data_IF_329943540531
#
_entry.id   IF_329943540531
#
_cell.length_a   1.000
_cell.length_b   1.000
_cell.length_c   1.000
_cell.angle_alpha   90.00
_cell.angle_beta   90.00
_cell.angle_gamma   90.00
#
_symmetry.space_group_name_H-M   'P 1'
#
loop_
_entity.id
_entity.type
_entity.pdbx_description
1 polymer ?
#
# COMPACT_ATOMS: atom_id res chain seq x y z
N UNK A 1 -2.34 8.61 15.93
CA UNK A 1 -1.59 8.87 14.23
C UNK A 1 -1.06 8.30 14.45
N UNK A 2 -1.30 7.05 13.62
CA UNK A 2 -0.16 6.45 12.36
C UNK A 2 0.11 6.84 11.32
N UNK A 3 1.40 7.31 10.58
CA UNK A 3 1.59 8.04 9.66
C UNK A 3 1.58 6.49 8.65
N UNK A 4 0.99 6.49 8.10
CA UNK A 4 1.07 5.93 6.54
C UNK A 4 2.52 6.22 5.93
N UNK A 5 3.14 5.28 5.78
CA UNK A 5 4.78 5.21 5.34
C UNK A 5 4.79 5.20 3.91
N UNK A 6 5.68 6.39 3.40
CA UNK A 6 5.64 6.25 1.64
C UNK A 6 6.98 6.30 1.58
N UNK A 7 7.12 5.43 0.41
CA UNK A 7 8.68 4.92 -0.09
C UNK A 7 8.75 5.49 -1.35
N UNK A 8 9.74 6.33 -1.99
CA UNK A 8 9.97 6.19 -3.26
C UNK A 8 11.34 6.76 -3.48
N UNK A 9 11.85 5.80 -5.06
CA UNK A 9 13.10 6.31 -5.33
C UNK A 9 13.11 6.34 -6.76
N UNK A 10 13.88 7.37 -7.04
CA UNK A 10 13.71 7.55 -8.29
C UNK A 10 15.25 7.44 -9.29
N UNK A 11 15.49 6.18 -9.95
CA UNK A 11 16.55 6.43 -10.71
C UNK A 11 16.66 7.11 -11.82
N UNK A 12 17.68 7.75 -12.39
CA UNK A 12 18.14 8.49 -13.39
C UNK A 12 19.48 7.89 -13.66
N UNK A 13 19.19 6.88 -14.80
CA UNK A 13 20.44 6.08 -15.57
C UNK A 13 20.72 6.39 -16.93
N UNK A 14 21.75 7.15 -17.35
CA UNK A 14 21.67 6.70 -19.36
C UNK A 14 23.08 5.55 -19.07
N UNK A 15 22.49 4.64 -19.29
CA UNK A 15 23.95 3.57 -19.49
C UNK A 15 23.72 3.37 -20.88
N UNK A 16 25.11 3.40 -21.34
CA UNK A 16 25.79 3.06 -22.95
C UNK A 16 26.48 1.85 -22.67
N UNK A 17 26.39 1.10 -24.01
CA UNK A 17 27.37 0.19 -24.30
C UNK A 17 27.43 -1.28 -23.60
N UNK A 18 26.57 -2.30 -24.32
CA UNK A 18 26.93 -3.71 -24.14
C UNK A 18 28.40 -4.44 -24.23
N UNK A 19 28.64 -5.56 -23.48
CA UNK A 19 29.27 -6.55 -23.75
C UNK A 19 28.98 -8.27 -23.94
N UNK A 20 29.02 -8.58 -25.27
CA UNK A 20 28.95 -9.68 -25.36
C UNK A 20 30.38 -10.51 -25.03
N UNK A 21 30.80 -11.34 -23.96
CA UNK A 21 32.07 -12.13 -24.39
C UNK A 21 31.73 -13.43 -23.21
N UNK A 22 32.14 -14.86 -23.97
CA UNK A 22 31.60 -16.40 -23.65
C UNK A 22 32.71 -16.69 -22.26
N UNK A 23 32.31 -17.88 -22.07
CA UNK A 23 32.78 -18.96 -20.88
C UNK A 23 34.15 -18.78 -20.35
N UNK A 24 34.49 -19.11 -19.13
CA UNK A 24 35.37 -19.56 -18.77
C UNK A 24 35.64 -18.64 -17.29
N UNK A 25 35.37 -19.54 -16.33
CA UNK A 25 36.02 -19.94 -14.63
C UNK A 25 36.85 -18.94 -14.00
N UNK A 26 36.56 -18.69 -13.16
CA UNK A 26 37.29 -18.20 -11.25
C UNK A 26 37.25 -16.86 -11.64
N UNK A 27 36.14 -16.50 -10.08
CA UNK A 27 36.05 -15.48 -9.03
C UNK A 27 37.22 -14.07 -9.20
N UNK A 28 37.30 -12.84 -9.37
CA UNK A 28 37.19 -11.91 -8.80
C UNK A 28 36.33 -10.72 -8.45
N UNK A 29 35.93 -10.36 -7.45
CA UNK A 29 34.73 -9.53 -6.67
C UNK A 29 34.69 -8.19 -7.65
N UNK A 30 34.09 -8.39 -8.22
CA UNK A 30 33.54 -6.92 -8.88
C UNK A 30 32.65 -6.13 -7.69
N UNK A 31 33.56 -5.39 -6.93
CA UNK A 31 32.29 -4.33 -5.73
C UNK A 31 31.83 -3.09 -7.09
N UNK A 32 30.58 -3.42 -7.32
CA UNK A 32 29.33 -3.24 -7.96
C UNK A 32 29.10 -1.46 -7.08
N UNK A 33 28.87 -0.42 -7.91
CA UNK A 33 28.66 0.99 -7.42
C UNK A 33 27.78 0.85 -6.99
N UNK A 34 28.51 1.68 -5.68
CA UNK A 34 26.99 2.47 -4.63
C UNK A 34 25.69 1.96 -4.50
N UNK A 35 24.85 0.91 -3.84
CA UNK A 35 23.37 1.28 -3.93
C UNK A 35 22.99 2.16 -3.45
N UNK A 36 22.40 3.10 -4.05
CA UNK A 36 21.58 4.11 -3.33
C UNK A 36 20.85 3.76 -1.66
N UNK A 37 21.28 4.41 -1.03
CA UNK A 37 20.82 4.03 0.72
C UNK A 37 20.02 5.04 1.08
N UNK A 38 18.49 4.56 1.55
CA UNK A 38 17.62 5.21 2.25
C UNK A 38 17.63 5.31 3.23
N UNK A 39 17.71 6.47 3.99
CA UNK A 39 17.91 6.82 5.41
C UNK A 39 16.94 6.89 6.37
N UNK A 40 15.66 7.31 5.54
CA UNK A 40 14.23 7.31 6.45
C UNK A 40 13.04 7.25 6.05
N UNK A 41 11.66 7.18 6.44
CA UNK A 41 10.75 7.10 5.87
C UNK A 41 10.00 8.30 5.01
N UNK A 42 9.51 7.92 4.36
CA UNK A 42 9.10 9.91 3.31
C UNK A 42 10.19 10.21 2.82
N UNK A 43 10.93 9.58 2.46
CA UNK A 43 12.23 10.55 1.89
C UNK A 43 12.17 9.85 0.61
N UNK A 44 12.42 10.61 -0.42
CA UNK A 44 12.88 10.78 -2.12
C UNK A 44 14.07 10.72 -2.24
N UNK A 45 14.25 9.11 -2.42
CA UNK A 45 15.94 9.38 -2.88
C UNK A 45 16.09 9.54 -4.08
N UNK A 46 17.06 10.29 -4.96
CA UNK A 46 16.86 10.56 -6.59
C UNK A 46 18.46 10.05 -6.53
N UNK A 47 18.82 9.09 -7.20
CA UNK A 47 20.33 8.43 -7.32
C UNK A 47 20.35 7.79 -9.41
N UNK A 48 22.05 8.64 -9.37
CA UNK A 48 22.38 7.68 -10.78
C UNK A 48 22.97 8.72 -11.08
N UNK A 49 23.04 8.82 -12.39
CA UNK A 49 24.12 9.73 -13.57
C UNK A 49 23.89 10.59 -14.07
N UNK A 50 23.65 11.98 -14.28
CA UNK A 50 23.26 13.44 -15.14
C UNK A 50 24.75 13.88 -15.69
N UNK A 51 24.36 14.33 -17.02
CA UNK A 51 25.65 15.34 -18.26
C UNK A 51 26.27 16.05 -17.12
N UNK A 52 25.77 16.61 -16.21
CA UNK A 52 26.35 18.23 -16.18
C UNK A 52 25.46 18.55 -14.65
N UNK A 53 25.87 19.54 -13.97
CA UNK A 53 25.77 19.88 -12.54
C UNK A 53 24.16 21.01 -12.85
N UNK A 54 23.98 21.79 -13.94
CA UNK A 54 22.89 22.21 -14.40
C UNK A 54 21.83 21.45 -14.64
N UNK A 55 21.83 20.12 -14.50
CA UNK A 55 20.56 19.48 -15.13
C UNK A 55 20.12 18.91 -13.38
N UNK A 56 21.14 18.53 -12.82
CA UNK A 56 21.36 18.15 -10.96
C UNK A 56 20.42 18.64 -10.54
N UNK A 57 20.75 20.31 -10.53
CA UNK A 57 20.11 21.34 -10.24
C UNK A 57 19.15 21.28 -10.32
N UNK A 58 18.55 21.47 -11.35
CA UNK A 58 17.33 21.56 -11.96
C UNK A 58 16.03 20.15 -11.44
N UNK A 59 16.71 19.14 -11.64
CA UNK A 59 16.00 17.87 -11.25
C UNK A 59 15.94 17.66 -9.25
N UNK A 60 17.00 18.51 -8.73
CA UNK A 60 16.79 18.08 -7.01
C UNK A 60 15.96 19.30 -6.86
N UNK A 61 16.41 20.53 -7.88
CA UNK A 61 15.32 22.02 -6.95
C UNK A 61 13.67 21.11 -7.48
N UNK A 62 13.04 20.85 -8.66
CA UNK A 62 12.13 20.52 -9.25
C UNK A 62 11.41 19.08 -8.30
N UNK A 63 12.52 18.19 -7.52
CA UNK A 63 12.05 17.34 -6.50
C UNK A 63 11.73 17.87 -5.59
N UNK A 64 12.45 18.79 -4.79
CA UNK A 64 12.18 19.28 -3.55
C UNK A 64 11.11 20.41 -3.47
N UNK A 65 10.43 21.11 -4.86
CA UNK A 65 9.39 21.72 -4.63
C UNK A 65 8.19 20.87 -4.45
N UNK A 66 8.16 19.68 -4.95
CA UNK A 66 7.32 18.93 -4.95
C UNK A 66 7.23 17.88 -3.63
N UNK A 67 8.36 17.77 -3.35
CA UNK A 67 8.50 16.55 -1.61
C UNK A 67 8.76 17.21 -0.75
N UNK A 68 9.63 18.63 -0.72
CA UNK A 68 9.87 19.45 0.41
C UNK A 68 11.66 18.84 0.60
N UNK A 69 12.29 19.91 1.07
CA UNK A 69 13.78 20.07 0.66
C UNK A 69 14.21 18.90 1.73
N UNK A 70 13.83 19.21 2.68
CA UNK A 70 13.90 18.08 3.91
C UNK A 70 13.78 16.33 3.65
N UNK A 71 12.93 15.79 2.69
CA UNK A 71 13.03 14.79 2.68
C UNK A 71 13.41 14.15 1.19
N UNK A 72 14.57 15.11 0.62
CA UNK A 72 15.21 14.87 -0.65
C UNK A 72 15.98 14.43 -0.86
N UNK A 73 16.59 13.00 -0.96
CA UNK A 73 18.18 12.68 -0.83
C UNK A 73 18.67 13.03 -1.90
N UNK A 74 19.91 13.47 -2.30
CA UNK A 74 20.61 13.68 -3.49
C UNK A 74 21.50 12.70 -3.43
N UNK A 75 21.81 11.94 -4.22
CA UNK A 75 22.94 10.80 -4.98
C UNK A 75 22.80 10.98 -6.22
N UNK A 76 22.41 11.90 -6.97
CA UNK A 76 22.85 11.79 -8.36
C UNK A 76 24.39 11.79 -7.93
N UNK A 77 25.57 11.52 -9.69
CA UNK A 77 26.51 11.70 -9.64
C UNK A 77 26.53 12.39 -11.14
N UNK A 78 27.73 13.46 -11.74
CA UNK A 78 28.06 13.61 -12.63
C UNK A 78 28.95 12.74 -13.78
N UNK A 79 28.46 12.32 -14.76
CA UNK A 79 29.30 11.55 -15.64
C UNK A 79 28.98 11.57 -17.00
N UNK A 80 30.46 11.10 -17.98
CA UNK A 80 30.10 11.34 -19.10
C UNK A 80 29.17 10.13 -20.38
N UNK A 81 27.75 10.91 -19.92
CA UNK A 81 26.59 10.34 -20.00
C UNK A 81 26.04 11.16 -20.99
N UNK A 82 25.50 10.36 -22.55
CA UNK A 82 25.32 10.70 -23.70
C UNK A 82 23.43 11.15 -23.63
N UNK A 83 23.26 12.39 -22.86
CA UNK A 83 21.77 12.41 -22.91
C UNK A 83 21.13 12.69 -24.21
N UNK A 84 20.02 11.87 -24.74
CA UNK A 84 18.83 12.82 -25.66
C UNK A 84 18.96 13.87 -25.59
N UNK A 85 18.61 14.82 -27.17
CA UNK A 85 18.14 15.90 -27.31
C UNK A 85 17.10 16.71 -26.34
N UNK A 86 16.90 17.73 -25.20
CA UNK A 86 16.00 17.86 -24.60
C UNK A 86 15.48 16.85 -22.98
N UNK A 87 16.76 16.01 -22.57
CA UNK A 87 16.15 15.11 -21.76
C UNK A 87 15.97 16.08 -20.70
N UNK A 88 16.99 16.93 -20.18
CA UNK A 88 16.15 17.57 -18.75
C UNK A 88 15.14 18.47 -18.93
N UNK A 89 14.47 18.59 -19.85
CA UNK A 89 13.13 19.22 -20.15
C UNK A 89 12.24 17.79 -19.81
N UNK A 90 12.25 16.94 -20.52
CA UNK A 90 11.71 15.51 -20.42
C UNK A 90 12.14 15.41 -19.01
N UNK A 91 12.84 15.15 -17.90
CA UNK A 91 13.12 14.92 -16.48
C UNK A 91 11.74 15.63 -15.84
N UNK A 92 12.07 16.92 -16.20
CA UNK A 92 11.24 18.21 -15.10
C UNK A 92 9.62 17.82 -15.43
N UNK A 93 9.47 17.42 -16.49
CA UNK A 93 7.60 16.92 -17.01
C UNK A 93 7.37 16.39 -16.43
N UNK A 94 8.03 15.28 -16.29
CA UNK A 94 7.69 13.90 -15.43
C UNK A 94 7.84 13.94 -14.08
N UNK A 95 8.65 14.70 -13.37
CA UNK A 95 8.39 15.42 -12.24
C UNK A 95 7.12 16.42 -12.01
N UNK A 96 6.05 15.49 -12.06
CA UNK A 96 5.00 16.24 -11.91
C UNK A 96 4.07 15.93 -10.77
N UNK A 97 2.99 16.88 -9.90
CA UNK A 97 2.51 17.04 -8.71
C UNK A 97 1.46 15.76 -8.54
N UNK A 98 1.67 14.84 -9.94
CA UNK A 98 0.76 13.57 -9.89
C UNK A 98 1.75 12.58 -9.58
N UNK A 99 2.58 12.75 -9.43
CA UNK A 99 4.24 11.89 -8.45
C UNK A 99 3.48 11.32 -7.41
N UNK A 100 2.81 12.33 -6.67
CA UNK A 100 2.32 12.59 -4.96
C UNK A 100 1.40 11.35 -4.87
N UNK A 101 0.33 10.58 -5.94
CA UNK A 101 -0.60 10.01 -5.87
C UNK A 101 -0.14 8.63 -5.81
N UNK A 102 0.89 8.44 -5.90
CA UNK A 102 2.02 7.48 -6.08
C UNK A 102 2.72 6.82 -4.77
N UNK A 103 2.68 5.76 -4.43
CA UNK A 103 2.98 5.30 -3.28
C UNK A 103 3.96 4.11 -3.46
N UNK A 104 4.62 3.42 -2.23
CA UNK A 104 6.03 2.68 -2.89
C UNK A 104 6.17 3.01 -4.04
N UNK A 105 6.39 4.41 -4.42
CA UNK A 105 6.79 4.38 -6.41
C UNK A 105 8.03 4.14 -6.50
N UNK A 106 8.96 3.47 -7.64
CA UNK A 106 9.89 3.65 -8.58
C UNK A 106 9.86 4.64 -10.04
N UNK A 107 10.45 5.53 -9.94
CA UNK A 107 10.86 5.95 -11.31
C UNK A 107 11.83 5.72 -12.28
N UNK A 108 12.06 5.60 -12.93
CA UNK A 108 13.48 5.24 -13.50
C UNK A 108 13.71 5.60 -15.20
N UNK A 109 14.32 6.63 -15.37
CA UNK A 109 14.98 7.09 -16.65
C UNK A 109 15.63 6.71 -17.29
N UNK A 110 15.74 5.57 -18.32
CA UNK A 110 16.78 5.16 -18.62
C UNK A 110 17.30 5.30 -20.50
N UNK A 111 17.69 5.99 -20.78
CA UNK A 111 17.75 6.43 -22.65
C UNK A 111 16.77 6.88 -22.50
N UNK A 112 15.48 6.41 -23.73
CA UNK A 112 14.68 7.10 -24.32
C UNK A 112 13.17 6.07 -23.46
N UNK A 113 13.71 5.17 -22.55
CA UNK A 113 12.97 4.74 -22.14
C UNK A 113 12.19 5.38 -20.59
N UNK A 114 11.04 5.20 -20.17
CA UNK A 114 10.64 5.59 -18.73
C UNK A 114 9.76 4.68 -17.71
N UNK A 115 10.45 4.10 -17.28
CA UNK A 115 9.67 3.23 -16.75
C UNK A 115 9.18 3.70 -14.68
N UNK A 116 7.72 3.50 -14.77
CA UNK A 116 6.63 4.54 -13.47
C UNK A 116 6.36 3.05 -12.91
N UNK A 117 6.58 2.59 -11.60
CA UNK A 117 6.33 1.35 -10.83
C UNK A 117 5.19 2.55 -9.54
N UNK A 118 4.45 1.43 -8.86
CA UNK A 118 3.72 2.10 -8.12
C UNK A 118 2.90 1.63 -7.23
N UNK A 119 1.93 2.19 -6.36
CA UNK A 119 0.62 1.99 -6.05
C UNK A 119 -0.38 3.32 -5.72
N UNK A 120 -1.31 3.40 -6.44
CA UNK A 120 -2.09 4.37 -6.48
C UNK A 120 -3.55 4.23 -6.22
N UNK A 121 -4.16 4.98 -5.71
CA UNK A 121 -5.57 4.97 -4.79
C UNK A 121 -6.93 4.28 -5.76
N UNK A 122 -6.60 4.32 -6.87
CA UNK A 122 -7.44 3.68 -7.25
C UNK A 122 -7.50 3.61 -9.06
N UNK A 123 -8.12 2.81 -9.85
CA UNK A 123 -8.21 2.73 -11.03
C UNK A 123 -8.12 4.25 -11.81
N UNK A 124 -8.77 5.10 -11.46
CA UNK A 124 -8.98 6.59 -12.47
C UNK A 124 -8.12 6.98 -12.58
N UNK A 125 -7.73 7.50 -10.86
CA UNK A 125 -6.11 7.54 -11.13
C UNK A 125 -4.76 6.89 -11.81
N UNK A 126 -4.62 5.87 -11.58
CA UNK A 126 -3.69 4.92 -12.65
C UNK A 126 -4.19 5.14 -13.95
N UNK A 127 -5.23 5.49 -14.88
CA UNK A 127 -5.45 5.72 -16.30
C UNK A 127 -4.57 7.32 -16.52
N UNK A 128 -5.08 7.87 -15.18
CA UNK A 128 -4.98 9.80 -15.63
C UNK A 128 -3.64 9.78 -15.80
N UNK A 129 -3.06 9.39 -14.40
CA UNK A 129 -1.50 8.83 -14.69
C UNK A 129 -0.89 8.34 -16.03
N UNK A 130 -0.91 7.43 -16.28
CA UNK A 130 -0.30 6.36 -17.60
C UNK A 130 -0.59 7.53 -18.67
N UNK A 131 -1.74 8.18 -18.67
CA UNK A 131 -2.17 9.13 -20.05
C UNK A 131 -1.40 10.29 -19.77
N UNK A 132 -1.31 11.17 -18.64
CA UNK A 132 -0.77 12.15 -18.72
C UNK A 132 1.06 12.14 -18.69
N UNK A 133 1.56 10.96 -18.50
CA UNK A 133 2.66 10.43 -18.95
C UNK A 133 3.61 10.38 -20.33
N UNK A 134 2.49 9.53 -21.00
CA UNK A 134 2.31 8.89 -22.19
C UNK A 134 2.47 10.50 -23.14
N UNK A 135 1.31 11.32 -22.76
CA UNK A 135 1.50 12.51 -23.90
C UNK A 135 2.42 13.29 -23.67
N UNK A 136 2.71 13.49 -22.12
CA UNK A 136 3.62 14.78 -22.23
C UNK A 136 5.13 14.07 -22.69
N UNK A 137 5.84 12.78 -22.97
CA UNK A 137 6.42 12.53 -23.39
C UNK A 137 6.50 11.49 -25.32
N UNK A 138 5.34 11.47 -25.18
CA UNK A 138 4.96 10.73 -27.02
C UNK A 138 5.40 11.73 -28.19
N UNK A 139 6.77 11.88 -29.29
CA UNK A 139 7.00 10.51 -29.72
C UNK A 139 8.39 10.00 -29.15
N UNK A 140 9.10 10.68 -28.54
CA UNK A 140 10.30 10.77 -28.16
C UNK A 140 10.90 9.90 -26.83
N UNK A 141 9.61 9.47 -26.29
CA UNK A 141 9.85 8.22 -25.15
C UNK A 141 8.89 7.24 -24.73
N UNK A 142 9.27 5.76 -24.54
CA UNK A 142 8.37 5.06 -24.45
C UNK A 142 8.20 4.88 -23.07
N UNK A 143 7.12 5.26 -22.44
CA UNK A 143 6.68 5.03 -20.98
C UNK A 143 5.85 3.27 -20.86
N UNK A 144 6.43 2.85 -20.06
CA UNK A 144 6.30 1.51 -19.17
C UNK A 144 5.57 1.72 -17.98
N UNK A 145 4.07 1.66 -18.10
CA UNK A 145 3.40 1.52 -17.00
C UNK A 145 2.94 0.47 -16.24
N UNK A 146 4.20 0.63 -14.79
CA UNK A 146 3.80 -0.61 -13.71
C UNK A 146 3.18 -0.14 -12.67
N UNK A 147 2.34 0.68 -12.54
CA UNK A 147 1.40 1.12 -11.45
C UNK A 147 0.36 0.22 -11.20
N UNK A 148 0.51 -0.16 -10.11
CA UNK A 148 -0.86 -1.26 -9.37
C UNK A 148 -2.16 -0.32 -8.50
N UNK A 149 -3.05 -0.57 -8.26
CA UNK A 149 -3.84 0.07 -7.78
C UNK A 149 -3.42 -0.45 -6.35
N UNK A 150 -3.75 0.54 -5.48
CA UNK A 150 -3.50 0.08 -3.41
C UNK A 150 -4.63 -0.48 -3.58
N UNK A 151 -5.07 -2.08 -2.93
CA UNK A 151 -6.39 -2.37 -2.55
C UNK A 151 -6.70 -1.67 -1.44
N UNK A 152 -7.68 -1.24 -1.38
CA UNK A 152 -8.03 -0.94 -0.10
C UNK A 152 -8.34 -1.71 0.78
N UNK A 153 -7.25 -2.23 1.91
CA UNK A 153 -7.43 -3.37 1.95
C UNK A 153 -8.39 -3.57 3.10
N UNK A 154 -8.83 -2.00 3.84
CA UNK A 154 -10.12 -2.35 4.82
C UNK A 154 -11.42 -2.62 3.92
N UNK A 155 -11.78 -2.09 2.86
CA UNK A 155 -12.63 -1.97 1.68
C UNK A 155 -13.10 -3.57 1.04
N UNK A 156 -11.80 -4.36 1.23
CA UNK A 156 -11.67 -6.01 0.75
C UNK A 156 -12.47 -6.87 2.22
N UNK A 157 -11.95 -6.38 2.94
CA UNK A 157 -13.10 -6.66 4.44
C UNK A 157 -14.33 -6.71 4.56
N UNK A 158 -14.14 -4.96 4.42
CA UNK A 158 -16.07 -4.54 4.42
C UNK A 158 -16.99 -4.96 3.42
N UNK A 159 -16.08 -5.26 2.01
CA UNK A 159 -17.17 -6.07 1.12
C UNK A 159 -17.48 -7.21 1.75
N UNK A 160 -16.55 -8.25 2.08
CA UNK A 160 -17.03 -8.66 2.58
C UNK A 160 -17.43 -9.36 3.66
N UNK A 161 -17.68 -8.65 4.17
CA UNK A 161 -19.08 -8.55 5.34
C UNK A 161 -19.97 -7.57 4.96
N UNK A 162 -20.21 -7.69 3.75
CA UNK A 162 -21.35 -6.77 3.02
C UNK A 162 -22.56 -6.24 3.78
N UNK A 163 -22.49 -5.93 5.02
CA UNK A 163 -23.15 -5.25 6.07
C UNK A 163 -23.80 -6.15 6.54
N UNK A 164 -23.49 -7.28 6.55
CA UNK A 164 -24.42 -8.84 6.93
C UNK A 164 -23.90 -8.96 8.70
N UNK A 165 -24.62 -9.17 9.45
CA UNK A 165 -24.30 -9.83 10.50
C UNK A 165 -23.70 -10.89 10.79
N UNK A 166 -22.66 -11.47 11.54
CA UNK A 166 -22.36 -12.87 11.99
C UNK A 166 -23.36 -13.04 13.13
N UNK A 167 -24.23 -14.10 12.90
CA UNK A 167 -24.68 -14.72 13.80
C UNK A 167 -24.50 -15.62 14.74
N UNK A 168 -25.05 -15.41 16.06
CA UNK A 168 -24.96 -16.43 16.89
C UNK A 168 -26.02 -17.13 18.00
N UNK A 169 -25.89 -18.04 18.63
CA UNK A 169 -26.72 -18.93 19.33
C UNK A 169 -27.11 -17.93 19.81
N UNK A 170 -28.58 -17.47 20.84
CA UNK A 170 -28.49 -16.03 22.05
C UNK A 170 -27.65 -16.83 23.04
N UNK A 171 -27.67 -15.50 23.78
CA UNK A 171 -26.75 -15.12 24.83
C UNK A 171 -25.42 -15.99 24.64
N UNK A 172 -25.03 -16.44 23.80
CA UNK A 172 -23.21 -17.20 23.65
C UNK A 172 -22.91 -17.07 22.77
N UNK A 173 -21.47 -17.57 22.33
CA UNK A 173 -20.19 -17.38 20.96
C UNK A 173 -20.44 -18.41 20.36
N UNK A 174 -21.63 -19.35 20.36
CA UNK A 174 -21.54 -20.25 19.70
C UNK A 174 -22.34 -20.01 18.27
N UNK A 175 -21.49 -20.17 16.77
CA UNK A 175 -21.55 -19.28 15.86
C UNK A 175 -22.79 -19.98 15.11
N UNK A 176 -23.85 -19.60 14.15
CA UNK A 176 -24.66 -20.12 13.45
C UNK A 176 -24.34 -20.51 11.91
N UNK A 177 -24.78 -21.65 11.30
CA UNK A 177 -24.47 -21.82 10.19
C UNK A 177 -24.70 -20.72 9.44
N UNK A 178 -25.03 -19.81 9.41
CA UNK A 178 -25.55 -18.66 8.27
C UNK A 178 -24.12 -17.85 8.49
N UNK A 179 -23.68 -17.29 9.91
CA UNK A 179 -22.51 -16.98 10.42
C UNK A 179 -21.29 -17.43 9.61
N UNK A 180 -21.32 -18.79 9.44
CA UNK A 180 -19.94 -19.60 9.14
C UNK A 180 -19.70 -19.46 7.23
N UNK A 181 -21.15 -19.16 6.72
CA UNK A 181 -20.88 -18.81 5.28
C UNK A 181 -20.57 -17.53 5.21
N UNK A 182 -20.89 -16.66 5.95
CA UNK A 182 -20.32 -15.33 6.18
C UNK A 182 -18.71 -15.21 6.25
N UNK A 183 -18.10 -16.17 7.28
CA UNK A 183 -16.99 -16.24 7.95
C UNK A 183 -15.93 -17.13 6.80
N UNK A 184 -16.51 -17.60 5.59
CA UNK A 184 -16.03 -18.28 4.68
C UNK A 184 -15.51 -17.42 3.53
N UNK A 185 -16.41 -16.43 3.25
CA UNK A 185 -16.59 -14.94 2.30
C UNK A 185 -15.04 -14.38 2.97
N UNK A 186 -15.13 -14.00 4.67
CA UNK A 186 -14.28 -13.43 5.42
C UNK A 186 -12.61 -13.98 4.97
N UNK A 187 -12.44 -15.19 5.14
CA UNK A 187 -11.47 -15.88 4.97
C UNK A 187 -11.06 -15.92 3.77
N UNK A 188 -11.67 -16.07 2.66
CA UNK A 188 -11.29 -16.21 1.13
C UNK A 188 -11.19 -14.39 0.93
N UNK A 189 -11.34 -13.53 1.54
CA UNK A 189 -11.05 -12.07 1.38
C UNK A 189 -9.10 -11.73 1.74
N UNK A 190 -9.52 -12.06 2.88
CA UNK A 190 -8.15 -12.21 4.25
C UNK A 190 -7.04 -12.76 3.57
N UNK A 191 -7.52 -13.95 3.33
CA UNK A 191 -6.23 -14.72 2.14
C UNK A 191 -5.50 -13.64 0.93
N UNK A 192 -6.40 -12.74 -0.09
CA UNK A 192 -5.95 -11.92 -0.52
C UNK A 192 -4.97 -10.77 -0.37
N UNK A 193 -5.06 -10.97 1.17
CA UNK A 193 -3.98 -9.80 1.59
C UNK A 193 -2.89 -9.98 2.69
N UNK A 194 -1.79 -10.93 1.79
CA UNK A 194 -0.76 -11.43 2.76
C UNK A 194 0.34 -10.43 3.49
N UNK A 195 0.26 -11.10 4.43
CA UNK A 195 1.05 -9.96 5.56
C UNK A 195 0.73 -9.13 6.71
N UNK A 196 -0.93 -8.81 5.88
CA UNK A 196 -1.75 -8.29 7.18
C UNK A 196 -1.84 -8.73 8.06
N UNK A 197 -2.33 -7.68 9.46
CA UNK A 197 -2.42 -8.42 10.68
C UNK A 197 -4.52 -7.95 10.05
N UNK A 198 -5.07 -8.57 11.05
CA UNK A 198 -6.77 -7.92 11.26
C UNK A 198 -6.77 -8.22 13.16
N UNK A 199 -8.01 -7.04 13.32
CA UNK A 199 -8.34 -7.02 14.53
C UNK A 199 -9.86 -7.54 14.42
N UNK A 200 -10.40 -8.91 15.18
CA UNK A 200 -12.22 -9.10 15.17
C UNK A 200 -12.38 -8.28 16.53
N UNK A 201 -13.47 -7.40 16.28
CA UNK A 201 -13.95 -6.93 17.25
C UNK A 201 -15.53 -6.96 17.70
N UNK A 202 -15.83 -7.40 18.63
CA UNK A 202 -17.02 -7.42 18.80
C UNK A 202 -17.69 -6.37 19.69
N UNK A 203 -18.88 -6.58 19.52
CA UNK A 203 -19.76 -5.18 19.77
C UNK A 203 -21.20 -5.99 20.51
N UNK A 204 -21.99 -5.65 21.36
CA UNK A 204 -23.14 -5.79 21.77
C UNK A 204 -24.30 -4.89 21.83
N UNK A 205 -25.49 -4.71 21.92
CA UNK A 205 -26.03 -4.27 22.33
C UNK A 205 -26.38 -3.09 23.84
N UNK A 206 -26.86 -1.99 24.23
CA UNK A 206 -26.70 -1.94 25.60
C UNK A 206 -27.63 -2.61 26.27
N UNK A 207 -28.39 -3.71 26.23
CA UNK A 207 -29.27 -4.22 27.14
C UNK A 207 -28.29 -5.07 27.93
N UNK A 208 -28.54 -5.26 29.13
CA UNK A 208 -28.10 -6.42 30.05
C UNK A 208 -26.37 -5.05 31.01
N UNK A 209 -25.85 -5.80 32.29
CA UNK A 209 -24.80 -5.43 32.48
C UNK A 209 -24.10 -4.86 31.67
N UNK A 210 -22.61 -3.99 31.60
CA UNK A 210 -21.83 -3.64 30.52
C UNK A 210 -20.70 -4.55 30.86
N UNK A 211 -20.30 -5.10 31.87
CA UNK A 211 -19.12 -6.15 31.96
C UNK A 211 -19.79 -7.40 31.65
N UNK A 212 -20.86 -8.06 31.21
CA UNK A 212 -21.19 -8.94 30.63
C UNK A 212 -21.51 -8.79 29.37
N UNK A 213 -21.76 -7.75 28.85
CA UNK A 213 -21.45 -7.22 27.52
C UNK A 213 -20.14 -7.37 27.10
N UNK A 214 -19.13 -6.78 27.74
CA UNK A 214 -17.91 -7.04 27.37
C UNK A 214 -16.84 -8.27 27.46
N UNK A 215 -17.49 -9.27 27.93
CA UNK A 215 -17.29 -10.35 28.53
C UNK A 215 -17.79 -11.15 27.08
N UNK A 216 -18.96 -10.93 26.68
CA UNK A 216 -19.57 -11.59 25.75
C UNK A 216 -19.13 -11.31 24.13
N UNK A 217 -18.93 -10.08 24.17
CA UNK A 217 -18.17 -9.97 22.76
C UNK A 217 -16.86 -9.89 22.45
N UNK A 218 -15.64 -10.15 23.43
CA UNK A 218 -14.64 -10.97 23.40
C UNK A 218 -14.84 -12.27 23.02
N UNK A 219 -15.51 -12.49 24.03
CA UNK A 219 -15.87 -14.27 23.59
C UNK A 219 -16.43 -14.88 22.39
N UNK A 220 -17.00 -14.30 21.65
CA UNK A 220 -17.95 -13.82 20.15
C UNK A 220 -16.82 -13.34 19.19
N UNK A 221 -15.45 -12.65 19.43
CA UNK A 221 -14.83 -12.07 18.51
C UNK A 221 -13.65 -13.28 18.86
N UNK A 222 -13.24 -13.83 19.79
CA UNK A 222 -12.54 -15.64 19.97
C UNK A 222 -12.88 -16.59 19.26
N UNK A 223 -14.48 -16.56 19.55
CA UNK A 223 -15.13 -17.62 18.39
C UNK A 223 -14.38 -17.11 16.79
N UNK A 224 -14.71 -16.56 16.51
CA UNK A 224 -14.78 -15.49 15.04
C UNK A 224 -13.15 -16.29 14.51
N UNK A 225 -12.22 -15.80 15.26
CA UNK A 225 -11.07 -15.85 15.11
C UNK A 225 -10.54 -17.05 15.08
N UNK A 226 -11.17 -18.03 16.26
CA UNK A 226 -10.74 -19.49 16.13
C UNK A 226 -10.96 -20.09 14.71
N UNK A 227 -12.43 -19.78 14.58
CA UNK A 227 -13.24 -19.98 13.28
C UNK A 227 -12.33 -19.94 11.59
N UNK A 228 -11.87 -18.50 11.54
CA UNK A 228 -10.91 -17.90 11.10
C UNK A 228 -9.93 -18.98 10.84
N UNK A 229 -8.83 -18.96 11.85
CA UNK A 229 -8.05 -19.55 11.95
C UNK A 229 -8.13 -21.42 11.34
N UNK A 230 -9.54 -21.95 11.42
CA UNK A 230 -9.55 -23.55 10.98
C UNK A 230 -9.88 -23.22 9.73
N UNK A 231 -9.59 -21.94 9.10
CA UNK A 231 -9.83 -21.94 7.51
C UNK A 231 -8.57 -21.72 7.07
N UNK A 232 -6.92 -21.69 7.79
CA UNK A 232 -6.19 -21.42 7.13
C UNK A 232 -5.78 -19.98 7.28
N UNK A 233 -5.90 -18.96 7.98
CA UNK A 233 -5.43 -18.04 8.76
C UNK A 233 -4.58 -18.22 9.48
N UNK A 234 -3.84 -17.47 9.71
CA UNK A 234 -2.68 -17.60 10.47
C UNK A 234 -3.03 -16.98 12.27
N UNK A 235 -2.65 -17.64 13.69
CA UNK A 235 -3.31 -17.46 14.34
C UNK A 235 -2.27 -15.76 14.80
N UNK A 236 -1.46 -15.69 14.63
CA UNK A 236 -0.61 -14.32 15.05
C UNK A 236 -1.09 -13.39 13.97
N UNK A 237 -1.79 -13.24 12.76
CA UNK A 237 -2.19 -12.42 11.95
C UNK A 237 -3.49 -11.69 12.68
N UNK A 238 -4.14 -12.19 13.76
CA UNK A 238 -5.31 -12.09 13.96
C UNK A 238 -5.41 -11.81 15.67
N UNK A 239 -5.38 -10.47 15.99
CA UNK A 239 -6.07 -9.84 17.28
C UNK A 239 -7.44 -9.94 17.96
N UNK A 240 -8.19 -9.80 18.72
CA UNK A 240 -9.46 -9.99 19.20
C UNK A 240 -9.42 -8.73 20.20
N UNK A 241 -10.89 -7.99 20.26
CA UNK A 241 -11.25 -7.15 21.07
C UNK A 241 -12.87 -7.48 21.64
N UNK A 242 -13.17 -6.86 22.44
CA UNK A 242 -14.59 -6.77 22.81
C UNK A 242 -14.86 -5.53 23.38
N UNK A 243 -15.83 -4.66 22.97
CA UNK A 243 -16.22 -3.56 23.29
C UNK A 243 -17.43 -3.37 23.71
N UNK A 244 -17.96 -4.40 24.20
CA UNK A 244 -19.47 -4.48 24.27
C UNK A 244 -20.34 -3.08 23.78
N UNK A 245 -21.35 -3.10 24.66
CA UNK A 245 -21.98 -1.43 24.49
C UNK A 245 -20.95 -0.32 23.34
N UNK A 246 -20.05 -0.12 23.88
CA UNK A 246 -19.61 1.28 23.97
C UNK A 246 -19.61 2.35 22.49
N UNK A 247 -19.13 1.48 21.76
CA UNK A 247 -19.17 2.17 20.45
C UNK A 247 -20.95 1.63 19.47
N UNK A 248 -22.07 1.56 19.90
CA UNK A 248 -23.17 2.06 18.63
C UNK A 248 -22.96 2.52 17.78
N UNK A 249 -23.75 2.08 16.59
CA UNK A 249 -23.53 2.27 15.63
C UNK A 249 -25.46 2.90 15.07
N UNK A 250 -25.76 2.33 16.13
CA UNK A 250 -27.51 2.82 15.72
C UNK A 250 -27.81 3.11 17.32
N UNK A 251 -29.02 3.41 17.42
CA UNK A 251 -29.93 4.10 18.51
C UNK A 251 -30.33 2.35 18.92
N UNK A 252 -29.79 2.74 20.48
CA UNK A 252 -30.18 0.96 21.04
C UNK A 252 -31.77 0.92 21.41
N UNK A 253 -32.60 2.18 21.34
CA UNK A 253 -33.88 2.54 21.56
C UNK A 253 -34.93 1.62 20.55
N UNK A 254 -34.51 1.35 19.39
CA UNK A 254 -35.43 0.50 18.62
C UNK A 254 -34.88 -0.89 18.29
N UNK A 255 -35.61 -2.03 18.38
CA UNK A 255 -35.11 -3.20 18.01
C UNK A 255 -33.92 -3.52 16.56
N UNK A 256 -34.11 -2.81 15.80
CA UNK A 256 -33.19 -2.83 14.24
C UNK A 256 -32.00 -2.13 14.76
N UNK A 257 -32.53 -1.10 15.69
CA UNK A 257 -30.49 -0.31 16.26
C UNK A 257 -30.35 -0.97 16.71
N UNK A 258 -30.74 -2.57 17.85
CA UNK A 258 -29.66 -3.20 18.40
C UNK A 258 -29.21 -4.12 17.82
N UNK A 259 -30.29 -4.54 16.84
CA UNK A 259 -29.83 -5.70 15.60
C UNK A 259 -28.50 -5.27 15.41
N UNK A 260 -28.18 -3.88 14.86
CA UNK A 260 -27.08 -3.13 14.28
C UNK A 260 -26.10 -3.32 15.29
N UNK A 261 -26.13 -3.12 16.44
CA UNK A 261 -25.18 -2.77 17.32
C UNK A 261 -24.85 -4.29 17.79
N UNK A 262 -25.12 -5.29 17.38
CA UNK A 262 -24.42 -6.73 17.87
C UNK A 262 -24.20 -7.58 16.47
N UNK A 263 -22.88 -6.75 16.60
CA UNK A 263 -22.18 -6.46 15.07
C UNK A 263 -20.91 -7.26 15.69
N UNK A 264 -19.60 -8.02 14.57
CA UNK A 264 -18.75 -8.07 14.10
C UNK A 264 -17.96 -7.34 13.62
N UNK A 265 -16.87 -6.37 14.03
CA UNK A 265 -16.29 -5.61 12.87
C UNK A 265 -15.20 -6.34 12.45
N UNK A 266 -14.07 -6.34 11.90
CA UNK A 266 -12.84 -6.06 11.53
C UNK A 266 -12.07 -5.09 10.79
N UNK A 267 -11.01 -5.08 11.28
CA UNK A 267 -9.67 -3.71 10.70
C UNK A 267 -8.55 -4.29 10.17
N UNK A 268 -7.45 -3.99 9.29
CA UNK A 268 -6.95 -4.01 8.79
C UNK A 268 -5.56 -3.52 9.69
N UNK A 269 -4.79 -4.28 10.24
CA UNK A 269 -3.68 -3.64 10.87
C UNK A 269 -2.75 -3.34 9.96
N UNK A 270 -1.62 -2.27 10.26
CA UNK A 270 -0.79 -1.54 9.54
C UNK A 270 0.38 -2.16 9.37
#
# INVERSE_FOLDING_TARGET
>A
MQAVKWMHTVRLGVLAGLWLVSNGVSAQTAQTAGGAQIQGPGQVVVAGTVPDEATRVAVITRLRELYGAERVVDQLALGSVVAPPQWSQHVQKLLSPSLKQVSHGQLSVQGQTVDLKGEVGNEAVRQQLASEMAQSLNPTYTVRNGLRVAVQEQAVVDQALANRIVEFEPGSAVLRPAGLLILDEMAAAMARLPGRRFEVIGHTDAQGSHASNVSLSLARAQAVKTYLVSKGLRADSLSTSGLGPDQPVASNATEDGRARNRRIEFRVGG
#
